data_IF_272149964140
#
_entry.id   IF_272149964140
#
_cell.length_a   1.000
_cell.length_b   1.000
_cell.length_c   1.000
_cell.angle_alpha   90.00
_cell.angle_beta   90.00
_cell.angle_gamma   90.00
#
_symmetry.space_group_name_H-M   'P 1'
#
loop_
_entity.id
_entity.type
_entity.pdbx_description
1 polymer ?
#
# COMPACT_ATOMS: atom_id res chain seq x y z
N UNK A 1 -13.85 -8.65 25.41
CA UNK A 1 -13.79 -7.27 25.27
C UNK A 1 -13.46 -6.66 24.14
N UNK A 2 -14.55 -6.11 23.54
CA UNK A 2 -13.79 -5.30 22.33
C UNK A 2 -12.88 -3.51 22.43
N UNK A 3 -12.13 -3.79 22.07
CA UNK A 3 -11.48 -2.82 22.49
C UNK A 3 -12.43 -1.37 20.85
N UNK A 4 -13.02 -1.10 21.42
CA UNK A 4 -13.25 0.26 20.59
C UNK A 4 -12.36 1.02 19.80
N UNK A 5 -12.07 0.87 18.83
CA UNK A 5 -10.62 1.42 17.75
C UNK A 5 -11.06 2.89 17.77
N UNK A 6 -9.97 3.26 18.21
CA UNK A 6 -10.00 4.68 18.53
C UNK A 6 -9.17 5.65 17.26
N UNK A 7 -10.00 6.53 16.57
CA UNK A 7 -9.85 7.30 15.16
C UNK A 7 -8.06 8.56 15.46
N UNK A 8 -7.60 8.35 14.48
CA UNK A 8 -6.40 9.27 14.93
C UNK A 8 -6.55 10.71 14.98
N UNK A 9 -6.07 11.57 15.73
CA UNK A 9 -5.72 12.72 15.34
C UNK A 9 -6.18 13.27 13.86
N UNK A 10 -5.89 12.79 13.18
CA UNK A 10 -5.20 13.38 11.80
C UNK A 10 -7.36 12.76 11.04
N UNK A 11 -7.80 11.56 11.55
CA UNK A 11 -9.00 11.50 10.98
C UNK A 11 -9.90 12.18 11.58
N UNK A 12 -9.96 12.84 12.81
CA UNK A 12 -10.84 13.78 13.81
C UNK A 12 -10.49 15.06 13.11
N UNK A 13 -9.67 15.50 12.45
CA UNK A 13 -9.49 16.91 11.38
C UNK A 13 -9.95 16.73 10.50
N UNK A 14 -10.54 15.41 9.56
CA UNK A 14 -10.89 16.03 8.85
C UNK A 14 -12.66 17.00 8.97
N UNK A 15 -12.52 17.03 7.51
CA UNK A 15 -14.35 17.99 7.65
C UNK A 15 -15.58 16.45 7.43
N UNK A 16 -16.30 17.18 8.11
CA UNK A 16 -17.41 15.96 8.19
C UNK A 16 -17.42 14.85 7.08
N UNK A 17 -17.99 15.25 5.87
CA UNK A 17 -17.87 14.14 5.03
C UNK A 17 -17.21 13.40 4.20
N UNK A 18 -15.67 14.05 4.43
CA UNK A 18 -14.00 13.60 4.17
C UNK A 18 -14.41 12.19 5.41
N UNK A 19 -14.24 12.39 7.01
CA UNK A 19 -14.65 11.85 7.63
C UNK A 19 -15.22 10.87 8.04
N UNK A 20 -16.55 10.94 7.44
CA UNK A 20 -17.69 10.05 7.05
C UNK A 20 -16.75 8.54 5.80
N UNK A 21 -16.51 9.10 4.75
CA UNK A 21 -15.90 8.47 3.67
C UNK A 21 -14.68 7.82 4.46
N UNK A 22 -13.92 8.49 5.18
CA UNK A 22 -12.75 7.37 5.42
C UNK A 22 -13.01 6.08 6.60
N UNK A 23 -14.10 6.56 7.07
CA UNK A 23 -14.58 5.58 8.40
C UNK A 23 -15.37 4.56 7.40
N UNK A 24 -16.13 4.61 6.42
CA UNK A 24 -16.69 3.81 5.47
C UNK A 24 -15.66 2.60 4.89
N UNK A 25 -14.36 3.21 4.76
CA UNK A 25 -13.58 2.49 3.47
C UNK A 25 -12.84 1.29 4.72
N UNK A 26 -13.26 1.89 5.91
CA UNK A 26 -12.25 1.14 6.89
C UNK A 26 -13.21 -0.16 7.75
N UNK A 27 -14.22 0.06 7.56
CA UNK A 27 -15.85 -1.19 7.63
C UNK A 27 -15.95 -1.92 6.39
N UNK A 28 -15.35 -3.27 6.58
CA UNK A 28 -15.31 -4.63 5.93
C UNK A 28 -16.77 -5.50 6.79
N UNK A 29 -16.59 -6.78 5.51
CA UNK A 29 -17.82 -7.46 5.97
C UNK A 29 -19.14 -7.12 5.84
N UNK A 30 -19.39 -5.97 4.80
CA UNK A 30 -20.55 -5.28 4.60
C UNK A 30 -21.53 -4.35 6.05
N UNK A 31 -19.92 -4.05 6.32
CA UNK A 31 -19.69 -3.17 7.63
C UNK A 31 -19.97 -3.53 8.99
N UNK A 32 -19.88 -4.83 9.33
CA UNK A 32 -20.12 -5.43 10.22
C UNK A 32 -18.85 -5.97 11.42
N UNK A 33 -17.52 -5.56 10.15
CA UNK A 33 -16.00 -5.67 10.95
C UNK A 33 -15.99 -4.22 10.95
N UNK A 34 -14.75 -3.91 11.52
CA UNK A 34 -13.54 -2.46 11.12
C UNK A 34 -12.84 -3.04 11.23
N UNK A 35 -11.68 -2.48 10.44
CA UNK A 35 -10.33 -2.23 10.49
C UNK A 35 -9.58 -1.45 11.31
N UNK A 36 -8.22 -1.30 11.82
CA UNK A 36 -7.69 0.07 12.96
C UNK A 36 -7.75 0.69 12.16
N UNK A 37 -7.47 2.39 12.16
CA UNK A 37 -7.05 3.61 11.44
C UNK A 37 -5.86 3.15 11.59
N UNK A 38 -5.19 3.37 10.20
CA UNK A 38 -4.00 3.09 10.14
C UNK A 38 -2.83 4.16 10.76
N UNK A 39 -3.10 5.61 10.93
CA UNK A 39 -2.62 6.56 11.23
C UNK A 39 -2.56 6.44 13.31
N UNK A 40 -3.43 5.72 13.56
CA UNK A 40 -3.84 5.45 15.31
C UNK A 40 -2.74 4.58 15.23
N UNK A 41 -2.13 3.80 14.67
CA UNK A 41 -1.53 2.54 14.77
C UNK A 41 -0.05 2.70 15.21
N UNK A 42 0.70 2.28 16.37
CA UNK A 42 2.19 2.46 16.80
C UNK A 42 3.18 2.44 15.94
N UNK A 43 4.13 3.02 15.97
CA UNK A 43 5.08 3.15 14.75
C UNK A 43 6.03 1.88 15.10
N UNK A 44 6.23 1.52 16.40
CA UNK A 44 7.20 0.12 16.26
C UNK A 44 6.05 -1.37 16.25
N UNK A 45 5.00 -1.02 15.46
CA UNK A 45 3.95 -1.92 15.17
C UNK A 45 4.28 -2.34 13.44
N UNK A 46 4.17 -1.50 13.07
CA UNK A 46 4.72 -1.40 11.55
C UNK A 46 6.66 -2.23 11.47
N UNK A 47 6.27 -3.03 10.46
CA UNK A 47 7.27 -3.92 10.45
C UNK A 47 8.07 -3.93 8.90
N UNK A 48 9.54 -3.28 9.22
CA UNK A 48 10.15 -3.12 7.24
C UNK A 48 10.46 -4.49 6.94
N UNK A 49 10.12 -5.70 6.47
CA UNK A 49 10.26 -6.33 5.58
C UNK A 49 9.44 -7.11 4.69
N UNK A 50 10.31 -6.80 3.23
CA UNK A 50 9.51 -7.05 2.07
C UNK A 50 9.36 -8.66 1.72
N UNK A 51 9.75 -9.23 2.67
CA UNK A 51 9.50 -10.98 2.29
C UNK A 51 7.86 -11.49 3.01
N UNK A 52 7.39 -10.20 3.45
CA UNK A 52 5.71 -10.22 3.51
C UNK A 52 4.74 -9.68 3.20
N UNK A 53 5.16 -8.82 1.88
CA UNK A 53 4.44 -8.05 1.56
C UNK A 53 3.47 -9.36 0.34
N UNK A 54 2.07 -8.61 0.36
CA UNK A 54 1.49 -9.71 -1.04
C UNK A 54 1.49 -9.63 -2.37
N UNK A 55 1.50 -10.69 -3.22
CA UNK A 55 1.94 -10.65 -4.39
C UNK A 55 1.47 -9.60 -5.28
N UNK A 56 1.48 -8.52 -4.99
CA UNK A 56 0.51 -7.03 -5.62
C UNK A 56 0.86 -7.55 -7.23
N UNK A 57 0.40 -7.82 -8.07
CA UNK A 57 0.93 -7.34 -9.56
C UNK A 57 -0.13 -6.34 -10.09
N UNK A 58 0.78 -5.85 -11.11
CA UNK A 58 0.65 -4.63 -12.00
C UNK A 58 -0.77 -4.48 -12.77
N UNK A 59 -1.88 -5.75 -13.42
CA UNK A 59 -3.16 -5.76 -13.17
C UNK A 59 -3.73 -5.26 -12.36
N UNK A 60 -3.44 -5.95 -10.77
CA UNK A 60 -4.35 -5.21 -9.54
C UNK A 60 -4.15 -3.43 -9.88
N UNK A 61 -2.68 -3.18 -10.02
CA UNK A 61 -2.66 -2.25 -9.87
C UNK A 61 -3.06 -1.24 -10.54
N UNK A 62 -3.20 -2.08 -12.25
CA UNK A 62 -4.05 -0.79 -12.96
C UNK A 62 -5.54 -0.81 -12.67
N UNK A 63 -6.27 -2.19 -12.57
CA UNK A 63 -7.20 -2.10 -11.75
C UNK A 63 -7.92 -1.21 -10.85
N UNK A 64 -7.33 -0.87 -9.62
CA UNK A 64 -7.71 0.00 -8.72
C UNK A 64 -7.35 1.33 -9.06
N UNK A 65 -6.98 1.80 -9.97
CA UNK A 65 -5.93 2.97 -10.20
C UNK A 65 -7.02 3.72 -11.32
N UNK A 66 -7.12 2.36 -12.27
CA UNK A 66 -8.60 2.57 -13.24
C UNK A 66 -9.72 2.64 -13.54
N UNK A 67 -10.08 1.03 -12.91
CA UNK A 67 -11.52 0.53 -12.88
C UNK A 67 -12.11 1.02 -11.78
N UNK A 68 -11.87 1.76 -10.27
CA UNK A 68 -12.37 2.04 -9.69
C UNK A 68 -13.05 3.56 -9.66
N UNK A 69 -14.23 3.29 -9.80
CA UNK A 69 -15.63 4.16 -9.83
C UNK A 69 -14.45 5.37 -8.66
N UNK A 70 -13.75 6.47 -9.60
CA UNK A 70 -13.43 7.62 -8.42
C UNK A 70 -14.03 8.99 -8.82
N UNK A 71 -14.44 9.71 -8.15
CA UNK A 71 -14.83 11.12 -8.30
C UNK A 71 -14.45 11.93 -9.50
N UNK A 72 -13.26 11.62 -10.22
CA UNK A 72 -12.74 12.51 -11.13
C UNK A 72 -12.50 11.70 -12.24
N UNK A 73 -12.46 12.10 -12.94
CA UNK A 73 -12.58 11.58 -14.65
C UNK A 73 -11.63 10.82 -14.93
N UNK A 74 -11.76 9.47 -15.64
CA UNK A 74 -10.92 8.31 -16.33
C UNK A 74 -9.71 8.43 -16.73
N UNK A 75 -10.52 9.26 -18.09
CA UNK A 75 -9.39 9.82 -19.16
C UNK A 75 -8.41 10.51 -18.65
N UNK A 76 -8.40 11.44 -18.01
CA UNK A 76 -7.82 12.33 -17.46
C UNK A 76 -6.83 12.00 -16.02
N UNK A 77 -7.35 11.21 -15.30
CA UNK A 77 -6.37 10.57 -14.63
C UNK A 77 -5.43 9.27 -14.71
N UNK A 78 -6.20 8.56 -16.12
CA UNK A 78 -5.03 7.26 -16.55
C UNK A 78 -3.99 8.09 -16.62
N UNK A 79 -3.79 9.39 -17.70
CA UNK A 79 -2.13 9.32 -18.27
C UNK A 79 -1.76 10.67 -16.95
N UNK A 80 -2.26 11.39 -16.16
CA UNK A 80 -1.74 11.99 -14.99
C UNK A 80 -1.55 11.36 -14.10
N UNK A 81 -1.94 10.24 -13.05
CA UNK A 81 -1.55 9.60 -11.85
C UNK A 81 -0.33 8.73 -12.31
N UNK A 82 -0.19 8.02 -13.43
CA UNK A 82 0.81 7.09 -14.09
C UNK A 82 1.99 8.08 -14.29
N UNK A 83 2.02 9.25 -15.05
CA UNK A 83 3.39 10.13 -15.15
C UNK A 83 3.85 10.91 -13.70
N UNK A 84 2.99 11.33 -13.10
CA UNK A 84 3.62 11.71 -11.78
C UNK A 84 4.00 10.72 -10.68
N UNK A 85 3.17 9.44 -10.98
CA UNK A 85 3.52 8.39 -9.83
C UNK A 85 5.09 8.08 -10.42
N UNK A 86 5.33 7.73 -11.60
CA UNK A 86 6.10 6.99 -12.08
C UNK A 86 7.44 8.51 -11.58
N UNK A 87 7.43 9.63 -11.59
CA UNK A 87 8.51 10.65 -11.57
C UNK A 87 8.27 10.86 -10.25
N UNK A 88 7.65 10.12 -9.12
CA UNK A 88 7.82 10.11 -7.81
C UNK A 88 8.48 9.05 -7.62
N UNK A 89 8.44 7.89 -7.77
CA UNK A 89 9.55 7.07 -7.72
C UNK A 89 10.81 6.97 -8.22
N UNK A 90 10.46 7.20 -9.52
CA UNK A 90 12.10 7.31 -10.40
C UNK A 90 12.86 8.17 -9.47
N UNK A 91 12.34 8.80 -9.03
CA UNK A 91 13.28 10.55 -8.29
C UNK A 91 13.38 10.29 -7.10
N UNK A 92 12.77 8.86 -6.04
CA UNK A 92 13.14 8.23 -5.14
C UNK A 92 12.65 8.90 -4.03
N UNK A 93 11.66 9.63 -4.32
CA UNK A 93 10.83 10.47 -3.01
C UNK A 93 9.79 10.01 -2.56
N UNK A 94 9.59 8.32 -2.62
CA UNK A 94 9.21 7.31 -2.18
C UNK A 94 10.30 6.70 -0.74
N UNK A 95 9.82 6.96 0.38
CA UNK A 95 10.75 5.78 1.65
C UNK A 95 10.40 4.42 1.51
N UNK A 96 11.01 3.92 2.06
CA UNK A 96 11.30 2.22 2.80
C UNK A 96 9.62 1.92 3.13
N UNK A 97 8.74 0.98 2.48
CA UNK A 97 7.74 0.16 2.62
C UNK A 97 7.61 -0.22 3.94
N UNK A 98 6.79 0.19 4.69
CA UNK A 98 6.23 -0.37 6.39
C UNK A 98 5.13 -1.53 6.34
N UNK A 99 4.65 -2.46 6.26
CA UNK A 99 3.93 -3.40 6.33
C UNK A 99 2.96 -3.34 8.35
N UNK A 100 2.45 -3.65 8.18
CA UNK A 100 1.07 -3.94 9.40
C UNK A 100 0.22 -5.13 9.17
N UNK A 101 0.50 -6.57 9.40
CA UNK A 101 -0.41 -7.40 9.85
C UNK A 101 -1.45 -6.87 10.39
N UNK A 102 -2.81 -7.18 9.92
CA UNK A 102 -4.11 -6.82 10.92
C UNK A 102 -4.68 -8.15 10.97
N UNK A 103 -3.84 -8.24 12.46
CA UNK A 103 -5.06 -9.41 13.32
C UNK A 103 -6.14 -10.10 13.28
N UNK A 104 -6.30 -11.01 12.66
CA UNK A 104 -7.89 -11.44 12.41
C UNK A 104 -8.66 -10.84 11.69
N UNK A 105 -8.15 -10.13 10.29
CA UNK A 105 -8.79 -9.73 9.42
C UNK A 105 -7.83 -10.51 8.11
N UNK A 106 -8.70 -10.36 7.06
CA UNK A 106 -8.06 -10.90 5.64
C UNK A 106 -7.08 -9.69 5.10
N UNK A 107 -6.79 -8.94 5.92
CA UNK A 107 -6.32 -7.69 4.94
C UNK A 107 -5.13 -7.31 6.04
N UNK A 108 -4.06 -6.71 5.23
CA UNK A 108 -2.79 -6.09 5.46
C UNK A 108 -2.73 -4.36 5.35
N UNK A 109 -1.74 -3.34 5.77
CA UNK A 109 -1.81 -1.97 5.70
C UNK A 109 -0.23 -2.15 4.76
N UNK A 110 0.23 -1.51 3.83
CA UNK A 110 1.38 -1.06 3.68
C UNK A 110 1.37 0.53 3.36
N UNK A 111 2.94 0.82 3.94
CA UNK A 111 2.98 2.82 3.66
C UNK A 111 4.30 2.64 3.14
N UNK A 112 4.38 4.22 3.19
CA UNK A 112 5.64 5.13 2.89
C UNK A 112 5.74 6.36 3.37
N UNK A 113 6.36 7.02 3.54
CA UNK A 113 6.26 8.14 3.40
C UNK A 113 6.73 8.83 2.49
N UNK A 114 5.99 9.77 1.51
CA UNK A 114 6.87 10.23 0.07
C UNK A 114 6.74 11.71 0.00
N UNK A 115 7.73 11.86 -0.10
CA UNK A 115 8.34 13.58 -0.85
C UNK A 115 7.64 14.18 -1.77
N UNK A 116 7.14 15.54 -1.25
CA UNK A 116 6.20 16.33 -2.57
C UNK A 116 7.61 16.93 -3.14
N UNK A 117 6.83 16.82 -4.50
CA UNK A 117 7.74 17.44 -5.82
C UNK A 117 7.85 18.84 -5.75
N UNK A 118 7.31 19.78 -4.97
CA UNK A 118 7.26 21.02 -5.29
C UNK A 118 7.85 21.92 -4.00
N UNK A 119 7.95 20.84 -3.03
CA UNK A 119 9.28 20.92 -1.80
C UNK A 119 9.95 20.20 -0.84
N UNK A 120 11.11 19.83 -1.34
CA UNK A 120 11.88 18.60 -0.66
C UNK A 120 11.65 19.51 1.19
N UNK A 121 11.51 20.61 1.43
CA UNK A 121 11.74 20.58 2.97
C UNK A 121 10.44 21.04 3.93
N UNK A 122 9.10 20.53 2.53
CA UNK A 122 7.55 20.33 3.45
C UNK A 122 7.30 18.99 4.06
N UNK A 123 6.40 19.04 4.65
CA UNK A 123 6.27 17.65 5.51
C UNK A 123 5.93 16.58 4.69
N UNK A 124 6.52 15.02 4.81
CA UNK A 124 5.79 13.89 3.35
C UNK A 124 4.37 14.03 3.90
N UNK A 125 4.07 13.46 2.49
CA UNK A 125 2.43 13.27 2.57
C UNK A 125 2.59 11.48 3.07
N UNK A 126 1.67 11.00 3.68
CA UNK A 126 2.16 9.67 4.50
C UNK A 126 0.56 8.54 3.91
N UNK A 127 0.86 8.18 2.33
CA UNK A 127 0.14 7.60 1.98
C UNK A 127 0.15 6.24 2.88
N UNK A 128 -0.86 5.59 2.62
CA UNK A 128 -1.33 3.75 3.39
C UNK A 128 -2.18 3.28 2.29
N UNK A 129 -1.64 1.99 1.94
CA UNK A 129 -2.93 1.26 0.93
C UNK A 129 -3.18 0.01 2.01
N UNK A 130 -4.36 -0.58 1.96
CA UNK A 130 -5.10 -1.54 2.58
C UNK A 130 -4.90 -2.89 1.57
N UNK A 131 -4.31 -4.46 1.39
CA UNK A 131 -4.45 -5.07 0.46
C UNK A 131 -5.13 -6.32 1.34
N UNK A 132 -6.00 -7.09 0.47
CA UNK A 132 -6.15 -8.37 1.08
C UNK A 132 -4.64 -9.63 0.85
N UNK A 133 -4.46 -9.92 1.80
CA UNK A 133 -3.33 -11.04 2.49
C UNK A 133 -3.45 -12.15 1.11
N UNK A 134 -3.74 -12.32 0.98
CA UNK A 134 -4.05 -13.41 0.02
C UNK A 134 -4.12 -13.16 -1.51
N UNK A 135 -5.24 -12.75 -1.79
CA UNK A 135 -5.32 -12.31 -3.70
C UNK A 135 -4.18 -10.80 -3.63
N UNK A 136 -3.85 -10.23 -2.80
CA UNK A 136 -2.96 -8.94 -2.54
C UNK A 136 -3.73 -7.86 -3.92
N UNK A 137 -5.45 -8.29 -3.56
CA UNK A 137 -6.04 -7.17 -4.18
C UNK A 137 -6.00 -5.73 -3.10
N UNK A 138 -6.20 -4.42 -3.85
CA UNK A 138 -6.17 -3.34 -3.03
C UNK A 138 -7.56 -2.69 -3.12
N UNK A 139 -8.16 -2.93 -1.26
CA UNK A 139 -9.15 -2.86 -0.32
C UNK A 139 -9.68 -1.20 -0.70
N UNK A 140 -8.88 -1.16 -0.29
CA UNK A 140 -8.99 0.55 -0.11
C UNK A 140 -7.04 1.48 -0.15
N UNK A 141 -7.59 2.71 -0.11
CA UNK A 141 -6.49 3.72 -0.16
C UNK A 141 -6.30 5.39 0.27
N UNK A 142 -5.42 5.95 1.50
CA UNK A 142 -5.39 6.93 1.58
C UNK A 142 -4.14 7.43 1.71
N UNK A 143 -4.24 9.00 1.38
CA UNK A 143 -2.86 9.83 1.78
C UNK A 143 -3.21 11.31 2.53
N UNK A 144 -2.43 11.96 3.24
CA UNK A 144 -2.62 13.15 3.33
C UNK A 144 -2.80 14.17 3.05
N UNK A 145 -2.70 13.97 1.45
CA UNK A 145 -2.81 15.48 0.69
C UNK A 145 -3.95 15.81 -0.03
N UNK A 146 -4.23 16.21 -0.30
CA UNK A 146 -5.86 17.06 -0.53
C UNK A 146 -6.68 16.19 -1.34
N UNK A 147 -5.27 16.01 -2.74
CA UNK A 147 -6.53 14.97 -3.65
C UNK A 147 -6.23 13.39 -2.83
N UNK A 148 -5.79 13.55 -1.87
CA UNK A 148 -5.77 12.03 -1.42
C UNK A 148 -6.86 11.51 -0.83
N UNK A 149 -8.37 12.40 -0.57
CA UNK A 149 -9.59 12.62 -0.05
C UNK A 149 -10.19 11.43 -1.01
N UNK A 150 -9.62 11.47 -2.39
CA UNK A 150 -9.97 10.69 -3.39
C UNK A 150 -9.46 9.54 -3.62
N UNK A 151 -8.69 9.20 -2.87
CA UNK A 151 -7.90 7.61 -2.45
C UNK A 151 -6.96 7.04 -3.34
N UNK A 152 -6.81 7.98 -4.17
CA UNK A 152 -6.04 7.86 -5.54
C UNK A 152 -5.35 9.07 -6.09
N UNK A 153 -4.65 9.61 -5.27
CA UNK A 153 -3.86 10.35 -5.41
C UNK A 153 -2.38 9.69 -5.95
N UNK A 154 -1.45 10.69 -6.56
CA UNK A 154 0.46 9.87 -7.47
C UNK A 154 0.93 9.65 -6.11
N UNK A 155 0.85 10.03 -4.85
CA UNK A 155 1.29 9.50 -3.71
C UNK A 155 0.64 7.97 -3.43
N UNK A 156 -0.20 7.59 -3.28
CA UNK A 156 -0.76 6.44 -3.41
C UNK A 156 0.09 5.63 -4.83
N UNK A 157 -0.57 6.18 -5.77
CA UNK A 157 -0.08 5.14 -7.09
C UNK A 157 1.51 5.13 -6.50
N UNK A 158 2.26 5.93 -6.27
CA UNK A 158 3.70 5.36 -6.20
C UNK A 158 4.07 4.44 -5.35
N UNK A 159 3.53 4.39 -4.14
CA UNK A 159 3.05 3.13 -2.96
C UNK A 159 3.47 2.25 -3.63
N UNK A 160 2.02 1.95 -4.78
CA UNK A 160 1.42 0.81 -5.32
C UNK A 160 2.29 0.15 -6.19
N UNK A 161 3.21 0.87 -7.05
CA UNK A 161 4.03 0.69 -7.82
C UNK A 161 5.46 0.29 -7.05
N UNK A 162 5.99 1.26 -5.87
CA UNK A 162 6.92 0.43 -5.33
C UNK A 162 6.85 -0.87 -4.62
N UNK A 163 5.73 -1.23 -4.24
CA UNK A 163 5.30 -2.71 -3.60
C UNK A 163 4.99 -3.68 -4.88
N UNK A 164 4.70 -3.01 -5.71
CA UNK A 164 4.65 -3.99 -7.08
C UNK A 164 5.89 -4.58 -7.76
N UNK A 165 7.01 -3.39 -8.03
CA UNK A 165 8.31 -3.68 -8.55
C UNK A 165 9.24 -4.26 -7.45
N UNK A 166 8.83 -4.04 -6.34
CA UNK A 166 9.67 -5.09 -5.28
C UNK A 166 9.11 -6.15 -5.47
N UNK A 167 7.83 -6.84 -5.38
CA UNK A 167 7.53 -8.45 -6.26
C UNK A 167 8.47 -8.77 -7.51
N UNK A 168 7.80 -7.84 -8.53
CA UNK A 168 8.51 -8.11 -9.52
C UNK A 168 9.91 -8.14 -9.92
N UNK A 169 10.46 -7.51 -9.08
CA UNK A 169 12.42 -7.79 -8.97
C UNK A 169 12.51 -8.97 -7.89
N UNK A 170 11.41 -9.59 -7.34
CA UNK A 170 11.98 -10.96 -6.41
C UNK A 170 12.50 -10.50 -5.01
N UNK A 171 11.86 -9.15 -4.86
CA UNK A 171 12.28 -8.22 -3.16
C UNK A 171 12.02 -9.31 -1.96
N UNK A 172 10.50 -9.69 -2.46
CA UNK A 172 9.72 -10.32 -1.36
C UNK A 172 9.91 -11.69 -1.47
N UNK A 173 11.25 -12.36 -2.40
CA UNK A 173 11.53 -13.70 -2.15
C UNK A 173 12.58 -13.84 -1.16
N UNK A 174 12.05 -14.82 -0.35
CA UNK A 174 13.52 -15.11 0.55
C UNK A 174 14.18 -15.78 0.09
N UNK A 175 15.80 -15.30 0.10
CA UNK A 175 16.95 -15.92 -0.63
C UNK A 175 16.61 -17.29 0.06
N UNK A 176 16.46 -18.03 -1.27
CA UNK A 176 16.89 -19.65 -0.75
C UNK A 176 18.19 -20.34 -1.14
N UNK A 177 19.29 -18.88 -0.71
CA UNK A 177 20.58 -19.46 -0.88
C UNK A 177 21.43 -19.56 0.49
N UNK A 178 20.62 -20.36 1.44
CA UNK A 178 21.14 -20.32 2.49
C UNK A 178 20.66 -22.36 2.80
N UNK A 179 19.77 -22.68 1.39
CA UNK A 179 19.60 -24.07 1.41
C UNK A 179 21.03 -24.74 0.58
N UNK A 180 21.37 -25.66 0.71
CA UNK A 180 22.75 -25.80 -0.23
C UNK A 180 21.71 -26.65 -1.43
N UNK A 181 22.11 -26.31 -2.87
CA UNK A 181 21.08 -26.79 -4.15
C UNK A 181 21.47 -28.12 -4.44
N UNK A 182 20.23 -28.91 -4.06
CA UNK A 182 20.44 -30.57 -4.60
C UNK A 182 20.20 -31.07 -5.96
N UNK A 183 20.07 -29.69 -6.95
CA UNK A 183 19.77 -29.68 -8.41
C UNK A 183 20.87 -30.11 -8.92
N UNK A 184 22.01 -30.62 -8.52
CA UNK A 184 23.30 -31.12 -9.32
C UNK A 184 23.77 -32.70 -9.19
N UNK A 185 22.40 -33.39 -8.53
CA UNK A 185 23.37 -34.74 -7.81
C UNK A 185 22.63 -35.90 -9.08
N UNK A 186 22.63 -35.13 -10.37
CA UNK A 186 22.06 -36.43 -11.39
C UNK A 186 23.32 -36.62 -12.66
N UNK A 187 24.21 -37.18 -12.95
CA UNK A 187 24.97 -36.71 -14.15
C UNK A 187 26.40 -36.73 -13.52
N UNK A 188 27.11 -37.57 -12.94
CA UNK A 188 28.34 -38.18 -13.13
C UNK A 188 28.40 -39.27 -13.53
N UNK A 189 28.39 -39.89 -14.50
CA UNK A 189 29.15 -41.31 -14.66
C UNK A 189 30.08 -41.25 -14.62
N UNK A 190 30.53 -42.08 -13.55
CA UNK A 190 31.73 -42.92 -12.93
C UNK A 190 32.60 -43.66 -14.57
N UNK A 191 33.63 -42.86 -14.68
CA UNK A 191 34.67 -43.79 -15.46
C UNK A 191 35.61 -44.02 -14.77
#
# INVERSE_FOLDING_TARGET
MQKKEKLSPYAYGLPAEARTRYQEKLAYNKGLDRLPDPYAITKSEWVNDPSIWPELDFGQVYLYLIETPSMFNKSSMKAYKSLEAYRYFESGHVDQIKIYDVKGSPFCFLKADVIGSIKIRDKPHQPWVCLAKDTADIYCAHCTCLSGLGEMCSHIAAVLFKIELGVRYGVTQKSVTSEERKWNKVFRKQV
#
